data_IF_049073219000
#
_entry.id   IF_049073219000
#
_cell.length_a   1.000
_cell.length_b   1.000
_cell.length_c   1.000
_cell.angle_alpha   90.00
_cell.angle_beta   90.00
_cell.angle_gamma   90.00
#
_symmetry.space_group_name_H-M   'P 1'
#
loop_
_entity.id
_entity.type
_entity.pdbx_description
1 polymer ?
#
# COMPACT_ATOMS: atom_id res chain seq x y z
N UNK A 1 -13.49 24.99 -11.33
CA UNK A 1 -12.94 25.81 -11.77
C UNK A 1 -12.16 26.05 -12.90
N UNK A 2 -12.60 25.26 -14.00
CA UNK A 2 -11.62 25.23 -15.86
C UNK A 2 -10.72 24.40 -15.67
N UNK A 3 -9.34 24.83 -14.66
CA UNK A 3 -8.06 23.99 -14.99
C UNK A 3 -7.06 23.26 -14.10
N UNK A 4 -6.81 22.28 -14.28
CA UNK A 4 -6.40 21.27 -13.54
C UNK A 4 -4.91 22.48 -13.11
N UNK A 5 -4.71 22.13 -11.52
CA UNK A 5 -3.45 23.17 -10.85
C UNK A 5 -2.25 22.27 -10.45
N UNK A 6 -0.54 22.76 -11.24
CA UNK A 6 -0.06 21.90 -10.98
C UNK A 6 0.42 22.22 -9.53
N UNK A 7 0.83 21.08 -8.53
CA UNK A 7 1.84 21.43 -7.42
C UNK A 7 3.08 20.78 -7.32
N UNK A 8 3.78 21.82 -6.97
CA UNK A 8 5.54 21.79 -7.02
C UNK A 8 5.87 21.09 -5.55
N UNK A 9 6.41 20.52 -5.68
CA UNK A 9 6.76 19.47 -4.61
C UNK A 9 8.48 19.75 -4.43
N UNK A 10 8.89 20.48 -3.62
CA UNK A 10 10.60 20.44 -3.76
C UNK A 10 11.21 19.30 -3.27
N UNK A 11 12.24 19.05 -3.47
CA UNK A 11 12.99 17.63 -3.08
C UNK A 11 12.94 17.50 -2.07
N UNK A 12 13.07 18.58 -1.25
CA UNK A 12 13.34 18.56 0.56
C UNK A 12 12.19 18.04 1.29
N UNK A 13 10.79 18.43 0.31
CA UNK A 13 10.06 17.68 1.13
C UNK A 13 9.52 15.93 0.76
N UNK A 14 9.86 15.72 -0.17
CA UNK A 14 9.75 13.79 -0.64
C UNK A 14 11.12 13.89 0.59
N UNK A 15 12.47 13.83 0.47
CA UNK A 15 13.86 13.32 1.28
C UNK A 15 12.74 13.49 2.47
N UNK A 16 12.07 14.07 3.56
CA UNK A 16 11.37 14.29 4.56
C UNK A 16 10.75 13.51 4.91
N UNK A 17 9.42 13.70 3.75
CA UNK A 17 8.42 12.63 4.30
C UNK A 17 9.50 10.77 4.01
N UNK A 18 10.08 10.94 3.23
CA UNK A 18 10.61 9.37 3.09
C UNK A 18 11.34 9.19 4.68
N UNK A 19 12.16 10.13 4.92
CA UNK A 19 12.58 9.33 6.45
C UNK A 19 11.92 9.34 7.29
N UNK A 20 10.87 9.92 7.50
CA UNK A 20 9.74 10.31 8.05
C UNK A 20 9.27 8.35 8.70
N UNK A 21 8.72 8.53 6.99
CA UNK A 21 8.12 6.83 6.57
C UNK A 21 9.36 5.77 7.52
N UNK A 22 10.67 5.47 7.08
CA UNK A 22 11.73 4.56 6.89
C UNK A 22 11.43 4.58 8.56
N UNK A 23 11.67 6.03 9.35
CA UNK A 23 11.73 5.71 10.86
C UNK A 23 10.69 5.78 11.67
N UNK A 24 9.37 5.65 11.06
CA UNK A 24 8.32 5.70 11.65
C UNK A 24 7.63 4.06 11.66
N UNK A 25 7.52 3.63 10.25
CA UNK A 25 7.44 2.09 10.54
C UNK A 25 9.03 1.42 10.62
N UNK A 26 10.11 1.73 10.53
CA UNK A 26 11.23 0.86 10.94
C UNK A 26 11.47 0.22 10.02
N UNK A 27 11.52 0.66 8.54
CA UNK A 27 11.71 -0.16 7.11
C UNK A 27 12.95 -0.47 7.25
N UNK A 28 13.31 -0.98 6.42
CA UNK A 28 14.84 -1.50 5.92
C UNK A 28 15.04 -2.07 4.44
N UNK A 29 16.33 -3.34 4.68
CA UNK A 29 16.68 -4.01 3.57
C UNK A 29 15.70 -5.26 3.19
N UNK A 30 14.69 -6.02 4.39
CA UNK A 30 13.73 -7.03 4.47
C UNK A 30 12.70 -6.75 3.48
N UNK A 31 12.52 -5.58 3.88
CA UNK A 31 10.82 -4.95 3.67
C UNK A 31 10.75 -4.83 1.65
N UNK A 32 9.67 -5.15 1.55
CA UNK A 32 9.53 -4.87 -0.31
C UNK A 32 8.14 -4.40 0.02
N UNK A 33 8.29 -3.47 -0.65
CA UNK A 33 7.00 -2.23 -1.17
C UNK A 33 6.76 -2.40 -2.57
N UNK A 34 5.43 -2.51 -2.37
CA UNK A 34 4.77 -2.59 -4.16
C UNK A 34 4.50 -1.20 -4.20
N UNK A 35 4.56 -1.16 -5.59
CA UNK A 35 4.41 0.26 -6.52
C UNK A 35 3.03 -0.16 -7.13
N UNK A 36 1.96 0.34 -6.69
CA UNK A 36 0.34 0.19 -6.84
C UNK A 36 0.36 1.69 -7.53
N UNK A 37 0.11 2.39 -6.87
CA UNK A 37 -0.39 3.57 -7.30
C UNK A 37 0.23 4.28 -8.59
N UNK A 38 -0.12 4.79 -9.38
CA UNK A 38 -0.06 5.42 -10.86
C UNK A 38 0.87 6.81 -10.48
N UNK A 39 2.26 7.23 -11.66
CA UNK A 39 3.05 8.04 -10.97
C UNK A 39 3.29 9.39 -11.29
N UNK A 40 1.27 9.47 -11.91
CA UNK A 40 0.85 10.79 -11.48
C UNK A 40 0.26 11.12 -10.53
N UNK A 41 0.22 10.39 -9.35
CA UNK A 41 -0.54 10.58 -7.98
C UNK A 41 0.60 10.35 -6.89
N UNK A 42 0.17 11.36 -5.92
CA UNK A 42 1.13 11.56 -4.93
C UNK A 42 1.89 10.45 -4.44
N UNK A 43 0.84 9.49 -3.92
CA UNK A 43 1.10 8.44 -3.13
C UNK A 43 1.88 7.33 -4.10
N UNK A 44 2.24 7.86 -5.19
CA UNK A 44 3.45 6.76 -5.40
C UNK A 44 4.86 7.20 -5.04
N UNK A 45 5.35 8.60 -4.77
CA UNK A 45 6.23 8.55 -3.85
C UNK A 45 6.57 8.18 -2.70
N UNK A 46 5.47 8.25 -1.62
CA UNK A 46 5.49 7.18 -0.36
C UNK A 46 5.90 5.68 -0.72
N UNK A 47 5.15 5.29 -2.33
CA UNK A 47 5.79 3.79 -2.63
C UNK A 47 7.05 4.16 -3.25
N UNK A 48 7.78 4.25 -3.34
CA UNK A 48 9.30 4.55 -4.42
C UNK A 48 9.94 5.24 -3.38
N UNK A 49 10.45 6.55 -3.01
CA UNK A 49 11.08 6.90 -2.50
C UNK A 49 11.51 6.42 -1.16
N UNK A 50 11.04 6.21 -0.08
CA UNK A 50 11.60 5.59 1.34
C UNK A 50 12.19 4.52 1.38
N UNK A 51 11.64 3.05 0.18
CA UNK A 51 11.99 1.69 0.31
C UNK A 51 13.49 1.81 -0.58
N UNK A 52 13.71 2.66 -1.64
CA UNK A 52 14.81 2.83 -2.17
C UNK A 52 15.74 2.82 -1.32
N UNK A 53 15.40 4.36 -0.21
CA UNK A 53 16.71 4.86 0.09
C UNK A 53 16.77 3.96 1.77
N UNK A 54 16.03 3.25 1.98
CA UNK A 54 16.40 2.57 3.04
C UNK A 54 17.00 1.08 2.62
N UNK A 55 17.68 1.01 1.13
CA UNK A 55 18.04 -0.31 0.74
C UNK A 55 16.98 -2.14 0.53
N UNK A 56 15.54 -1.37 0.71
CA UNK A 56 14.82 -2.71 0.62
C UNK A 56 14.17 -2.62 -1.19
N UNK A 57 13.77 -3.54 -1.51
CA UNK A 57 12.59 -3.58 -2.98
C UNK A 57 11.51 -3.43 -2.65
N UNK A 58 11.74 -3.05 -4.25
CA UNK A 58 10.51 -1.91 -4.79
C UNK A 58 9.95 -3.27 -6.09
N UNK A 59 8.77 -3.84 -5.99
CA UNK A 59 7.89 -4.44 -6.99
C UNK A 59 6.96 -3.74 -7.60
N UNK A 60 7.19 -3.57 -8.64
CA UNK A 60 6.43 -3.24 -9.81
C UNK A 60 5.33 -4.19 -10.39
N UNK A 61 4.06 -3.98 -10.06
CA UNK A 61 2.73 -4.67 -10.07
C UNK A 61 2.16 -4.60 -11.69
N UNK A 62 2.04 -5.14 -12.15
CA UNK A 62 1.31 -5.25 -13.93
C UNK A 62 0.14 -4.84 -13.62
N UNK A 63 -0.55 -4.28 -15.04
CA UNK A 63 -1.96 -4.10 -15.12
C UNK A 63 -2.62 -5.47 -14.92
N UNK A 64 -2.38 -6.36 -14.96
CA UNK A 64 -3.50 -7.71 -14.85
C UNK A 64 -3.40 -8.31 -13.39
N UNK A 65 -2.24 -7.79 -12.78
CA UNK A 65 -2.12 -7.98 -11.02
C UNK A 65 -2.98 -7.13 -10.60
N UNK A 66 -3.32 -6.10 -11.10
CA UNK A 66 -4.21 -5.21 -10.30
C UNK A 66 -5.56 -4.73 -10.84
N UNK A 67 -6.16 -5.77 -12.11
CA UNK A 67 -7.47 -5.89 -12.30
C UNK A 67 -8.32 -6.62 -11.35
N UNK A 68 -7.97 -7.39 -10.35
CA UNK A 68 -8.97 -7.94 -9.48
C UNK A 68 -7.87 -8.33 -7.91
N UNK A 69 -8.64 -8.26 -6.81
CA UNK A 69 -8.14 -8.64 -5.71
C UNK A 69 -7.20 -9.64 -5.24
N UNK A 70 -7.81 -10.96 -6.56
CA UNK A 70 -7.48 -12.22 -5.80
C UNK A 70 -6.10 -12.01 -6.73
N UNK A 71 -6.18 -11.55 -8.22
CA UNK A 71 -4.19 -11.87 -8.53
C UNK A 71 -3.66 -10.79 -7.72
N UNK A 72 -3.99 -9.11 -7.04
CA UNK A 72 -3.66 -8.73 -6.65
C UNK A 72 -2.78 -9.56 -4.93
N UNK A 73 -4.10 -10.63 -4.41
CA UNK A 73 -3.42 -11.36 -3.04
C UNK A 73 -2.28 -12.53 -3.85
N UNK A 74 -2.41 -12.94 -5.20
CA UNK A 74 -1.35 -14.14 -5.45
C UNK A 74 -0.05 -13.56 -6.02
N UNK A 75 -0.07 -12.14 -6.18
CA UNK A 75 1.06 -11.28 -6.57
C UNK A 75 1.73 -11.57 -5.33
N UNK A 76 0.81 -10.72 -4.02
CA UNK A 76 1.54 -10.12 -3.05
C UNK A 76 2.28 -11.54 -2.36
N UNK A 77 1.63 -12.62 -1.89
CA UNK A 77 1.68 -13.53 -1.55
C UNK A 77 3.45 -14.10 -2.46
N UNK A 78 3.41 -14.12 -3.29
CA UNK A 78 4.50 -15.12 -4.35
C UNK A 78 5.67 -13.94 -3.95
N UNK A 79 5.65 -12.28 -4.17
CA UNK A 79 6.86 -11.43 -4.31
C UNK A 79 6.96 -11.33 -2.70
N UNK A 80 6.63 -12.07 -1.57
CA UNK A 80 6.77 -11.66 -0.37
C UNK A 80 6.29 -10.03 0.11
N UNK A 81 5.46 -9.34 -0.38
CA UNK A 81 4.76 -8.36 -0.44
C UNK A 81 5.04 -7.67 1.01
N UNK A 82 5.26 -6.52 1.56
CA UNK A 82 5.37 -6.61 3.47
C UNK A 82 4.84 -5.02 3.11
N UNK A 83 4.45 -3.94 2.65
CA UNK A 83 4.09 -2.97 2.51
C UNK A 83 3.41 -2.62 1.50
N UNK A 84 1.92 -2.21 1.51
CA UNK A 84 1.13 -1.67 0.60
C UNK A 84 0.16 -0.57 0.49
N UNK A 85 0.08 0.60 -0.32
CA UNK A 85 -0.57 1.73 -0.35
C UNK A 85 -1.84 1.57 -1.19
N UNK A 86 -3.18 1.54 -0.64
CA UNK A 86 -4.44 1.30 -1.26
C UNK A 86 -5.55 2.07 -1.65
N UNK A 87 -5.62 2.48 -2.69
CA UNK A 87 -6.85 3.24 -2.24
C UNK A 87 -8.38 2.72 -1.48
N UNK A 88 -9.37 3.28 -0.87
CA UNK A 88 -9.90 3.36 0.05
C UNK A 88 -11.21 2.34 -0.92
N UNK A 89 -11.74 2.10 -1.83
CA UNK A 89 -12.12 1.38 -3.19
C UNK A 89 -11.67 -0.21 -3.03
N UNK A 90 -10.17 -0.34 -3.26
CA UNK A 90 -9.75 -1.41 -3.67
C UNK A 90 -9.42 -2.00 -2.69
N UNK A 91 -9.32 -1.45 -1.08
CA UNK A 91 -9.34 -1.86 -0.04
C UNK A 91 -10.10 -2.99 0.32
N UNK A 92 -11.52 -2.10 -0.03
CA UNK A 92 -12.98 -2.94 0.35
C UNK A 92 -12.90 -4.12 -0.38
N UNK A 93 -12.77 -3.98 -1.84
CA UNK A 93 -12.63 -5.24 -2.59
C UNK A 93 -11.98 -6.57 -1.93
N UNK A 94 -10.66 -5.95 -1.40
CA UNK A 94 -9.87 -7.00 -0.89
C UNK A 94 -11.02 -7.70 0.66
N UNK A 95 -11.16 -7.17 1.11
CA UNK A 95 -11.67 -6.87 2.55
C UNK A 95 -12.79 -7.84 2.80
N UNK A 96 -13.31 -8.22 1.24
CA UNK A 96 -14.61 -9.12 0.69
C UNK A 96 -14.40 -10.63 0.83
N UNK A 97 -12.82 -10.44 0.12
CA UNK A 97 -12.36 -11.81 -0.41
C UNK A 97 -12.85 -12.86 1.12
N UNK A 98 -12.88 -14.51 0.37
CA UNK A 98 -12.78 -15.12 1.27
C UNK A 98 -11.36 -15.26 2.77
N UNK A 99 -11.81 -15.57 4.01
CA UNK A 99 -10.41 -15.70 4.90
C UNK A 99 -9.56 -16.47 4.31
N UNK A 100 -9.54 -17.27 3.91
CA UNK A 100 -8.56 -18.44 2.89
C UNK A 100 -7.97 -17.65 1.93
N UNK A 101 -7.94 -16.48 1.17
CA UNK A 101 -7.64 -15.79 0.27
C UNK A 101 -6.63 -15.00 1.00
N UNK A 102 -7.30 -14.27 2.52
CA UNK A 102 -6.95 -12.62 3.00
C UNK A 102 -5.28 -13.49 3.61
N UNK A 103 -5.67 -14.88 4.29
CA UNK A 103 -4.55 -15.57 5.05
C UNK A 103 -3.14 -15.65 3.73
N UNK A 104 -3.24 -15.70 2.57
CA UNK A 104 -2.15 -15.30 1.91
C UNK A 104 -1.85 -14.00 1.77
N UNK A 105 -1.99 -13.02 2.63
CA UNK A 105 -1.31 -11.93 2.70
C UNK A 105 -0.26 -11.68 3.99
N UNK A 106 0.09 -13.14 4.46
CA UNK A 106 1.09 -13.35 5.34
C UNK A 106 2.47 -12.48 5.68
N UNK A 107 2.52 -12.10 4.30
CA UNK A 107 4.44 -11.48 3.98
C UNK A 107 3.42 -9.59 4.67
N UNK A 108 2.47 -9.33 4.22
CA UNK A 108 1.55 -7.99 4.17
C UNK A 108 2.26 -7.63 5.76
N UNK A 109 3.05 -6.80 6.50
CA UNK A 109 3.15 -6.54 7.30
C UNK A 109 2.65 -5.12 8.15
N UNK A 110 2.55 -4.24 6.41
CA UNK A 110 1.70 -2.58 6.90
C UNK A 110 0.64 -2.78 5.50
N UNK A 111 -0.67 -1.72 5.57
CA UNK A 111 -1.55 -1.84 4.66
C UNK A 111 -1.99 -0.32 4.88
N UNK A 112 -1.65 0.53 4.30
CA UNK A 112 -1.99 1.93 4.39
C UNK A 112 -3.13 2.24 3.22
N UNK A 113 -4.27 2.68 4.04
CA UNK A 113 -5.52 3.07 2.75
C UNK A 113 -5.80 4.78 2.97
N UNK A 114 -6.22 4.93 1.44
CA UNK A 114 -6.39 6.52 1.21
C UNK A 114 -7.32 6.70 0.62
N UNK A 115 -6.95 8.06 0.24
CA UNK A 115 -7.70 8.80 -1.17
C UNK A 115 -9.37 9.05 -1.22
N UNK A 116 -9.80 8.36 0.35
CA UNK A 116 -11.07 8.84 0.04
C UNK A 116 -11.69 8.51 1.73
N UNK A 117 -12.54 8.36 2.11
CA UNK A 117 -13.35 8.02 3.66
C UNK A 117 -13.22 6.85 3.97
N UNK A 118 -12.12 6.05 4.56
CA UNK A 118 -12.29 4.72 4.91
C UNK A 118 -13.49 3.79 5.95
N UNK A 119 -14.59 3.75 5.26
CA UNK A 119 -15.74 3.16 6.79
C UNK A 119 -15.21 1.98 7.45
N UNK A 120 -15.26 2.65 8.70
CA UNK A 120 -14.99 1.56 10.11
C UNK A 120 -15.66 0.24 10.17
N UNK A 121 -16.34 -0.07 9.24
CA UNK A 121 -16.95 -1.36 8.89
C UNK A 121 -16.41 -2.46 7.82
N UNK A 122 -15.52 -1.57 7.15
CA UNK A 122 -14.91 -2.04 6.12
C UNK A 122 -13.35 -2.58 6.99
N UNK A 123 -12.87 -1.70 7.65
CA UNK A 123 -12.07 -2.20 8.79
C UNK A 123 -11.98 -3.83 9.81
N UNK A 124 -13.68 -2.85 10.30
CA UNK A 124 -13.99 -4.11 11.46
C UNK A 124 -13.98 -5.75 10.47
N UNK A 125 -14.56 -6.12 9.22
CA UNK A 125 -14.65 -7.10 8.46
C UNK A 125 -13.33 -7.47 8.13
N UNK A 126 -12.08 -7.15 7.70
CA UNK A 126 -10.80 -6.74 7.56
C UNK A 126 -10.59 -7.82 8.94
N UNK A 127 -10.48 -7.36 10.13
CA UNK A 127 -9.78 -7.57 11.19
C UNK A 127 -10.72 -9.16 12.00
N UNK A 128 -12.09 -8.93 11.94
CA UNK A 128 -12.25 -10.29 11.88
C UNK A 128 -12.27 -11.02 11.17
N UNK A 129 -12.24 -11.21 10.08
CA UNK A 129 -11.72 -12.41 8.84
C UNK A 129 -9.74 -12.80 9.71
N UNK A 130 -8.98 -12.21 9.93
CA UNK A 130 -7.83 -12.04 10.19
C UNK A 130 -7.69 -12.11 11.48
N UNK A 131 -8.76 -12.04 12.45
CA UNK A 131 -8.62 -12.23 13.80
C UNK A 131 -7.23 -11.18 14.70
N UNK A 132 -7.17 -10.17 13.87
CA UNK A 132 -6.58 -9.03 14.62
C UNK A 132 -7.42 -8.11 15.31
N UNK A 133 -6.40 -7.85 16.09
CA UNK A 133 -7.63 -6.95 17.28
C UNK A 133 -7.30 -5.66 16.94
N UNK A 134 -8.45 -4.67 17.64
CA UNK A 134 -8.19 -2.92 17.55
C UNK A 134 -7.67 -2.72 18.85
N UNK A 135 -7.25 -1.87 19.40
CA UNK A 135 -6.72 -0.94 19.90
C UNK A 135 -7.87 -0.11 20.29
#
# INVERSE_FOLDING_TARGET
TGLPKGVVVPHKGVVNLSYSVINTFHLGKEDVFLQFATIIFDASIMEIFPILLCGGRMHLISDIEKRSAEEFINVSQKNGITNVVLPTAFFKLIADMPKEMLLKLNSVKRLFVGGETLPAESVRKWQSKLGLKIP
#
